data_IF_179455114352
#
_entry.id   IF_179455114352
#
_cell.length_a   1.000
_cell.length_b   1.000
_cell.length_c   1.000
_cell.angle_alpha   90.00
_cell.angle_beta   90.00
_cell.angle_gamma   90.00
#
_symmetry.space_group_name_H-M   'P 1'
#
loop_
_entity.id
_entity.type
_entity.pdbx_description
1 polymer ?
#
# COMPACT_ATOMS: atom_id res chain seq x y z
N UNK A 1 17.39 -43.50 -22.10
CA UNK A 1 17.70 -42.16 -22.21
C UNK A 1 17.42 -41.25 -20.90
N UNK A 2 18.26 -41.52 -19.68
CA UNK A 2 18.51 -41.29 -18.64
C UNK A 2 17.82 -40.02 -18.35
N UNK A 3 17.16 -39.19 -18.08
CA UNK A 3 17.11 -37.94 -17.51
C UNK A 3 17.58 -37.72 -16.26
N UNK A 4 18.89 -36.94 -16.50
CA UNK A 4 19.61 -36.55 -15.21
C UNK A 4 18.48 -35.89 -14.49
N UNK A 5 18.61 -36.10 -12.84
CA UNK A 5 17.13 -35.09 -12.19
C UNK A 5 17.59 -33.84 -12.11
N UNK A 6 16.63 -32.96 -12.35
CA UNK A 6 16.98 -31.33 -12.23
C UNK A 6 17.89 -31.17 -11.20
N UNK A 7 18.50 -30.29 -11.90
CA UNK A 7 19.73 -29.79 -10.61
C UNK A 7 18.82 -28.71 -10.08
N UNK A 8 18.37 -29.19 -8.85
CA UNK A 8 17.91 -28.12 -8.10
C UNK A 8 19.20 -26.68 -7.78
N UNK A 9 18.88 -25.71 -8.71
CA UNK A 9 19.85 -25.08 -8.22
C UNK A 9 19.62 -23.71 -6.49
N UNK A 10 20.41 -24.31 -5.76
CA UNK A 10 20.67 -24.18 -4.72
C UNK A 10 20.32 -22.21 -4.71
N UNK A 11 19.29 -21.46 -4.15
CA UNK A 11 19.21 -20.36 -3.94
C UNK A 11 19.73 -19.78 -2.73
N UNK A 12 20.33 -18.29 -3.32
CA UNK A 12 20.67 -17.54 -1.72
C UNK A 12 19.81 -15.89 -2.09
N UNK A 13 18.90 -15.70 -0.91
CA UNK A 13 18.63 -14.71 -0.78
C UNK A 13 19.46 -13.63 -0.92
N UNK A 14 19.40 -12.44 -1.86
CA UNK A 14 19.87 -11.29 -2.24
C UNK A 14 19.81 -10.20 -0.73
N UNK A 15 21.03 -10.02 -0.16
CA UNK A 15 21.00 -8.99 0.41
C UNK A 15 20.21 -7.46 0.58
N UNK A 16 19.69 -7.03 1.66
CA UNK A 16 18.34 -5.86 1.76
C UNK A 16 19.35 -4.94 1.39
N UNK A 17 20.10 -4.43 1.41
CA UNK A 17 20.98 -3.41 1.27
C UNK A 17 21.54 -3.42 -0.14
N UNK A 18 21.59 -4.50 -1.09
CA UNK A 18 21.66 -4.99 -2.40
C UNK A 18 20.49 -4.45 -3.12
N UNK A 19 19.19 -4.71 -2.75
CA UNK A 19 17.92 -4.68 -3.07
C UNK A 19 17.57 -2.82 -3.02
N UNK A 20 18.38 -2.05 -3.97
CA UNK A 20 17.97 -0.50 -3.48
C UNK A 20 16.50 -0.27 -4.11
N UNK A 21 15.52 -1.27 -5.16
CA UNK A 21 14.23 -0.51 -5.00
C UNK A 21 13.43 -1.42 -4.15
N UNK A 22 14.23 -2.04 -3.68
CA UNK A 22 12.86 -3.48 -2.47
C UNK A 22 12.94 -2.12 -1.41
N UNK A 23 14.13 -0.95 -0.80
CA UNK A 23 14.33 -0.10 0.35
C UNK A 23 12.81 0.59 -0.37
N UNK A 24 13.06 1.57 -0.85
CA UNK A 24 12.00 2.05 -1.45
C UNK A 24 10.45 1.91 -1.36
N UNK A 25 10.01 0.46 -1.95
CA UNK A 25 8.76 0.15 -2.15
C UNK A 25 8.86 -0.42 -0.18
N UNK A 26 9.58 -0.64 0.31
CA UNK A 26 9.92 -0.92 2.09
C UNK A 26 9.40 0.51 2.85
N UNK A 27 9.85 0.79 2.36
CA UNK A 27 9.99 2.53 2.79
C UNK A 27 8.36 3.32 2.62
N UNK A 28 7.61 3.07 1.57
CA UNK A 28 6.39 3.19 1.00
C UNK A 28 5.40 2.44 2.54
N UNK A 29 5.96 0.98 1.91
CA UNK A 29 5.13 0.19 3.01
C UNK A 29 4.65 0.60 4.60
N UNK A 30 6.16 0.69 4.95
CA UNK A 30 6.20 1.75 6.22
C UNK A 30 5.29 2.97 6.75
N UNK A 31 5.62 4.06 5.69
CA UNK A 31 4.89 4.80 5.90
C UNK A 31 3.15 4.85 5.86
N UNK A 32 2.69 3.76 4.97
CA UNK A 32 1.49 3.31 4.60
C UNK A 32 0.91 3.19 5.85
N UNK A 33 1.58 1.95 6.41
CA UNK A 33 0.95 1.01 7.92
C UNK A 33 1.46 2.35 8.96
N UNK A 34 2.54 3.01 9.21
CA UNK A 34 2.70 4.01 10.30
C UNK A 34 1.27 5.12 10.24
N UNK A 35 1.34 5.84 9.01
CA UNK A 35 0.53 7.13 8.91
C UNK A 35 -0.51 7.06 8.06
N UNK A 36 -1.17 6.31 6.90
CA UNK A 36 -1.72 6.08 5.99
C UNK A 36 -3.17 5.46 6.33
N UNK A 37 -2.91 4.08 7.10
CA UNK A 37 -3.59 3.44 7.24
C UNK A 37 -4.13 3.01 8.41
N UNK A 38 -3.14 3.51 9.50
CA UNK A 38 -3.48 3.37 11.12
C UNK A 38 -3.44 4.62 11.40
N UNK A 39 -3.17 5.64 10.65
CA UNK A 39 -3.77 7.29 11.29
C UNK A 39 -4.57 8.15 10.46
N UNK A 40 -4.73 8.04 9.15
CA UNK A 40 -5.10 9.18 8.02
C UNK A 40 -6.63 8.09 8.13
N UNK A 41 -6.59 6.69 7.33
CA UNK A 41 -7.18 5.93 7.39
C UNK A 41 -8.79 5.54 8.32
N UNK A 42 -7.61 5.18 9.38
CA UNK A 42 -8.58 4.71 10.75
C UNK A 42 -9.58 5.83 11.19
N UNK A 43 -9.23 7.11 11.23
CA UNK A 43 -9.76 8.33 11.76
C UNK A 43 -10.84 8.30 11.24
N UNK A 44 -11.24 7.93 9.59
CA UNK A 44 -12.76 7.98 8.78
C UNK A 44 -13.84 7.00 9.05
N UNK A 45 -13.27 6.13 10.09
CA UNK A 45 -13.96 5.20 10.65
C UNK A 45 -14.11 5.49 11.99
N UNK A 46 -13.53 5.99 12.76
CA UNK A 46 -14.22 6.30 14.31
C UNK A 46 -14.57 7.57 14.59
N UNK A 47 -14.85 8.37 13.76
CA UNK A 47 -15.13 9.75 13.45
C UNK A 47 -16.19 9.61 12.26
N UNK A 48 -17.31 9.45 12.80
CA UNK A 48 -18.16 9.64 11.43
C UNK A 48 -18.75 10.78 10.79
N UNK A 49 -18.97 11.59 11.83
CA UNK A 49 -19.56 12.78 11.72
C UNK A 49 -18.19 14.10 11.84
N UNK A 50 -17.25 14.63 11.07
CA UNK A 50 -16.88 15.45 11.42
C UNK A 50 -16.64 16.53 12.08
N UNK A 51 -18.30 17.43 11.38
CA UNK A 51 -18.90 18.66 12.20
C UNK A 51 -19.39 18.47 13.82
N UNK A 52 -19.62 16.73 14.04
CA UNK A 52 -19.91 16.36 15.62
C UNK A 52 -19.34 15.45 16.37
N UNK A 53 -17.76 15.35 16.64
CA UNK A 53 -17.42 14.40 17.08
C UNK A 53 -16.82 15.05 18.76
N UNK A 54 -16.41 13.75 19.62
CA UNK A 54 -15.12 13.51 20.80
C UNK A 54 -13.90 12.79 20.17
N UNK A 55 -13.05 14.06 20.57
CA UNK A 55 -11.69 13.52 20.39
C UNK A 55 -11.50 11.73 20.88
N UNK A 56 -11.44 10.70 20.17
CA UNK A 56 -10.79 9.28 20.32
C UNK A 56 -9.17 9.36 21.25
N UNK A 57 -9.33 8.51 21.54
CA UNK A 57 -8.06 7.86 21.77
C UNK A 57 -7.04 7.70 21.16
N UNK A 58 -7.51 7.19 19.54
CA UNK A 58 -6.44 7.16 18.18
C UNK A 58 -7.63 7.31 16.99
N UNK A 59 -6.91 8.30 16.14
CA UNK A 59 -5.48 8.74 16.29
C UNK A 59 -5.45 9.98 17.24
N UNK A 60 -4.60 10.53 17.71
CA UNK A 60 -4.07 11.65 18.40
C UNK A 60 -4.86 12.90 18.12
N UNK A 61 -4.81 13.83 19.26
CA UNK A 61 -6.08 14.85 18.77
C UNK A 61 -5.67 15.85 17.56
N UNK A 62 -3.82 15.97 17.61
CA UNK A 62 -3.39 16.48 16.50
C UNK A 62 -3.25 16.22 14.93
N UNK A 63 -3.73 15.16 14.95
CA UNK A 63 -3.35 13.97 14.04
C UNK A 63 -4.68 14.36 13.36
N UNK A 64 -5.54 14.50 14.00
CA UNK A 64 -7.02 14.36 13.24
C UNK A 64 -7.37 16.44 12.90
N UNK A 65 -7.28 17.19 13.90
CA UNK A 65 -6.87 18.53 13.70
C UNK A 65 -6.17 18.61 12.23
N UNK A 66 -4.89 18.02 12.07
CA UNK A 66 -4.44 18.22 11.00
C UNK A 66 -5.48 17.75 9.76
N UNK A 67 -5.63 16.07 9.75
CA UNK A 67 -6.79 15.81 8.49
C UNK A 67 -7.95 16.77 8.31
N UNK A 68 -8.63 17.02 9.09
CA UNK A 68 -9.89 17.73 9.15
C UNK A 68 -9.40 18.86 8.64
N UNK A 69 -8.71 19.98 9.15
CA UNK A 69 -7.97 20.84 8.06
C UNK A 69 -7.70 20.41 6.58
N UNK A 70 -7.19 19.17 5.92
CA UNK A 70 -6.71 18.91 4.95
C UNK A 70 -8.15 18.81 4.18
N UNK A 71 -8.51 17.80 4.92
CA UNK A 71 -10.05 17.58 4.33
C UNK A 71 -10.87 18.66 3.59
N UNK A 72 -11.09 19.55 5.03
CA UNK A 72 -12.36 20.33 4.48
C UNK A 72 -11.93 21.56 3.87
N UNK A 73 -10.36 21.64 3.67
CA UNK A 73 -10.07 22.27 1.98
C UNK A 73 -9.28 22.02 0.89
N UNK A 74 -9.18 20.88 0.84
CA UNK A 74 -8.99 20.46 -0.39
C UNK A 74 -9.69 19.16 -0.71
N UNK A 75 -10.09 18.19 -0.24
CA UNK A 75 -10.51 17.13 -0.45
C UNK A 75 -11.84 17.06 0.34
N UNK A 76 -13.18 17.24 -0.59
CA UNK A 76 -14.13 17.49 -0.01
C UNK A 76 -14.77 16.09 0.15
N UNK A 77 -14.24 14.74 -1.01
CA UNK A 77 -14.57 13.48 -0.61
C UNK A 77 -13.91 12.86 0.85
N UNK A 78 -13.57 12.99 1.26
CA UNK A 78 -12.28 12.70 2.60
C UNK A 78 -12.84 12.98 3.54
N UNK A 79 -14.32 14.45 3.16
CA UNK A 79 -14.47 15.37 4.47
C UNK A 79 -16.18 14.56 4.58
N UNK A 80 -16.56 14.23 3.43
CA UNK A 80 -18.22 13.65 3.35
C UNK A 80 -18.21 12.23 3.44
N UNK A 81 -17.14 11.52 3.30
CA UNK A 81 -16.68 10.10 3.41
C UNK A 81 -18.43 9.02 2.94
N UNK A 82 -18.51 9.37 1.76
CA UNK A 82 -19.80 8.40 1.41
C UNK A 82 -19.63 7.12 1.93
N UNK A 83 -20.62 6.43 1.88
CA UNK A 83 -20.51 4.72 2.72
C UNK A 83 -19.84 3.99 1.71
N UNK A 84 -19.57 4.38 0.26
CA UNK A 84 -18.92 3.52 -0.99
C UNK A 84 -17.44 3.91 -0.48
N UNK A 85 -17.01 5.23 -0.10
CA UNK A 85 -15.82 5.29 0.18
C UNK A 85 -15.04 5.12 1.71
N UNK A 86 -15.81 5.10 2.69
CA UNK A 86 -15.96 4.14 4.14
C UNK A 86 -15.61 2.54 3.86
N UNK A 87 -16.34 2.09 2.96
CA UNK A 87 -15.73 0.61 2.88
C UNK A 87 -14.86 0.04 2.06
N UNK A 88 -14.09 1.45 1.12
CA UNK A 88 -12.70 0.99 0.25
C UNK A 88 -11.40 1.26 1.56
N UNK A 89 -11.86 2.70 2.66
CA UNK A 89 -11.09 2.11 4.13
C UNK A 89 -11.38 1.04 5.10
N UNK A 90 -12.40 0.35 4.77
CA UNK A 90 -12.34 -0.75 5.73
C UNK A 90 -11.29 -1.72 5.05
N UNK A 91 -11.40 -1.85 3.33
CA UNK A 91 -10.72 -2.07 2.84
C UNK A 91 -9.17 -2.12 3.23
N UNK A 92 -9.01 -1.18 3.57
CA UNK A 92 -7.13 -0.11 3.31
C UNK A 92 -7.16 -1.31 4.52
N UNK A 93 -7.68 -1.22 6.24
CA UNK A 93 -7.57 -1.90 7.25
C UNK A 93 -7.42 -3.16 7.10
N UNK A 94 -8.53 -3.98 6.57
CA UNK A 94 -8.47 -5.20 6.64
C UNK A 94 -7.59 -5.92 5.72
N UNK A 95 -7.20 -5.38 4.63
CA UNK A 95 -6.25 -6.07 3.67
C UNK A 95 -5.35 -5.14 3.46
N UNK A 96 -5.29 -3.92 3.33
CA UNK A 96 -4.30 -3.38 2.89
C UNK A 96 -3.04 -2.94 4.27
N UNK A 97 -3.72 -2.84 5.58
CA UNK A 97 -2.99 -2.68 6.62
C UNK A 97 -2.26 -4.43 7.17
N UNK A 98 -2.69 -5.43 6.98
CA UNK A 98 -2.24 -6.55 6.83
C UNK A 98 -0.94 -6.90 6.27
N UNK A 99 -1.50 -6.86 4.53
CA UNK A 99 -0.63 -6.93 3.59
C UNK A 99 0.98 -6.15 3.85
N UNK A 100 0.95 -4.23 3.86
CA UNK A 100 1.84 -4.06 4.51
C UNK A 100 3.21 -4.58 5.64
N UNK A 101 2.17 -5.13 6.56
CA UNK A 101 2.75 -5.66 8.08
C UNK A 101 3.50 -6.79 7.58
N UNK A 102 2.86 -7.99 6.67
CA UNK A 102 3.82 -8.85 5.84
C UNK A 102 4.69 -8.51 4.59
N UNK A 103 5.05 -7.24 4.24
CA UNK A 103 5.19 -7.15 3.41
C UNK A 103 7.16 -6.16 4.13
N UNK A 104 6.53 -5.83 4.83
CA UNK A 104 7.84 -5.19 5.44
C UNK A 104 8.60 -6.34 6.14
N UNK A 105 8.09 -7.44 6.54
CA UNK A 105 9.16 -8.42 6.82
C UNK A 105 9.70 -9.19 5.78
N UNK A 106 8.55 -9.43 4.83
CA UNK A 106 9.10 -10.40 3.63
C UNK A 106 10.08 -9.48 2.77
N UNK A 107 10.08 -8.56 2.27
CA UNK A 107 10.91 -7.43 1.47
C UNK A 107 12.28 -7.64 2.54
N UNK A 108 12.10 -7.08 3.73
CA UNK A 108 13.62 -7.36 4.44
C UNK A 108 14.07 -8.41 4.85
N UNK A 109 13.42 -9.55 4.89
CA UNK A 109 14.15 -11.23 4.48
C UNK A 109 13.90 -11.83 3.52
N UNK A 110 13.44 -11.02 2.64
CA UNK A 110 13.48 -11.85 1.05
C UNK A 110 12.64 -12.75 0.92
N UNK A 111 11.50 -12.93 1.67
CA UNK A 111 10.70 -14.00 1.87
C UNK A 111 9.85 -14.03 0.43
N UNK A 112 9.53 -15.13 -0.78
CA UNK A 112 9.02 -15.60 -1.90
C UNK A 112 7.53 -15.71 -1.75
N UNK A 113 6.92 -15.95 -0.61
CA UNK A 113 5.09 -16.22 -0.60
C UNK A 113 4.76 -15.12 -0.47
N UNK A 114 5.19 -13.66 -0.30
CA UNK A 114 4.79 -12.45 -0.16
C UNK A 114 4.10 -12.32 -2.06
N UNK A 115 5.01 -13.17 -3.03
CA UNK A 115 4.96 -12.97 -4.62
C UNK A 115 3.61 -12.28 -4.87
N UNK A 116 2.81 -13.73 -3.91
CA UNK A 116 1.02 -14.30 -5.04
C UNK A 116 0.38 -12.55 -4.00
N UNK A 117 0.70 -12.40 -2.94
CA UNK A 117 -0.19 -11.46 -1.95
C UNK A 117 0.08 -9.93 -3.18
N UNK A 118 1.29 -9.74 -3.56
CA UNK A 118 1.71 -8.33 -4.01
C UNK A 118 0.94 -7.76 -5.37
N UNK A 119 0.47 -9.26 -6.17
CA UNK A 119 -0.18 -9.29 -7.29
C UNK A 119 -1.41 -8.63 -6.76
N UNK A 120 -2.09 -9.49 -5.63
CA UNK A 120 -3.68 -9.69 -5.14
C UNK A 120 -3.41 -7.67 -4.80
N UNK A 121 -2.96 -7.17 -3.80
CA UNK A 121 -2.66 -6.26 -3.25
C UNK A 121 -2.81 -5.10 -4.08
N UNK A 122 -1.79 -5.50 -5.24
CA UNK A 122 -1.56 -4.18 -6.52
C UNK A 122 -2.53 -3.64 -7.05
N UNK A 123 -3.03 -5.42 -7.57
CA UNK A 123 -4.58 -4.89 -8.20
C UNK A 123 -5.64 -4.22 -8.01
N UNK A 124 -6.18 -4.57 -6.49
CA UNK A 124 -6.90 -4.03 -5.82
C UNK A 124 -6.50 -2.62 -5.23
N UNK A 125 -5.38 -2.22 -5.33
CA UNK A 125 -4.94 -1.36 -4.96
C UNK A 125 -5.33 0.19 -6.04
N UNK A 126 -4.51 -0.35 -7.48
CA UNK A 126 -5.22 0.16 -8.88
C UNK A 126 -6.57 0.25 -8.69
N UNK A 127 -7.32 -0.39 -8.94
CA UNK A 127 -8.67 -0.81 -9.18
C UNK A 127 -9.13 0.83 -7.79
N UNK A 128 -9.00 0.44 -6.76
CA UNK A 128 -9.56 1.11 -5.65
C UNK A 128 -8.99 2.93 -5.71
N UNK A 129 -8.18 3.23 -6.03
CA UNK A 129 -7.39 4.26 -6.18
C UNK A 129 -8.11 4.84 -7.70
N UNK A 130 -8.48 3.98 -8.46
CA UNK A 130 -9.24 4.37 -9.65
C UNK A 130 -10.34 4.72 -9.81
N UNK A 131 -11.65 4.19 -8.36
CA UNK A 131 -12.34 4.58 -8.24
C UNK A 131 -12.49 5.76 -7.26
N UNK A 132 -11.26 6.06 -6.13
CA UNK A 132 -11.17 6.98 -5.84
C UNK A 132 -10.99 8.62 -6.65
N UNK A 133 -10.06 8.40 -7.64
CA UNK A 133 -9.69 9.54 -8.38
C UNK A 133 -10.59 9.95 -9.47
N UNK A 134 -11.53 8.69 -9.80
CA UNK A 134 -13.23 9.03 -10.61
C UNK A 134 -13.81 10.39 -9.92
N UNK A 135 -14.31 9.97 -8.30
CA UNK A 135 -15.17 10.77 -7.59
C UNK A 135 -14.49 11.97 -7.25
N UNK A 136 -13.16 12.16 -7.00
CA UNK A 136 -12.35 13.13 -7.39
C UNK A 136 -12.32 14.34 -8.71
N UNK A 137 -12.76 13.89 -9.64
CA UNK A 137 -12.79 14.09 -11.12
C UNK A 137 -14.49 14.40 -11.38
N UNK A 138 -15.53 13.90 -10.85
CA UNK A 138 -16.37 14.02 -11.33
C UNK A 138 -17.38 13.73 -10.49
N UNK A 139 -17.06 13.48 -9.37
CA UNK A 139 -18.28 12.91 -8.37
C UNK A 139 -19.00 14.29 -7.86
N UNK A 140 -19.84 14.15 -6.87
CA UNK A 140 -20.92 14.87 -5.99
C UNK A 140 -19.70 15.60 -5.47
N UNK A 141 -18.70 15.23 -5.17
CA UNK A 141 -17.87 16.06 -4.07
C UNK A 141 -16.58 15.46 -4.58
N UNK A 142 -16.54 16.26 -5.69
CA UNK A 142 -15.34 16.39 -7.17
C UNK A 142 -14.15 17.42 -6.27
N UNK A 143 -13.01 17.61 -6.20
CA UNK A 143 -12.24 18.16 -5.72
C UNK A 143 -12.05 19.74 -6.57
N UNK A 144 -11.81 20.94 -6.21
CA UNK A 144 -10.96 21.92 -7.14
C UNK A 144 -9.88 22.11 -7.26
N UNK A 145 -9.19 20.94 -6.53
CA UNK A 145 -8.03 20.90 -6.64
C UNK A 145 -7.17 19.70 -6.51
N UNK A 146 -7.36 19.04 -8.30
CA UNK A 146 -7.57 18.21 -8.91
C UNK A 146 -5.77 17.65 -8.28
N UNK A 147 -5.43 19.08 -8.43
CA UNK A 147 -3.52 18.77 -9.04
C UNK A 147 -2.36 18.16 -8.09
N UNK A 148 -3.34 18.69 -6.52
CA UNK A 148 -2.90 18.24 -5.43
C UNK A 148 -3.37 16.75 -4.75
N UNK A 149 -4.33 16.40 -5.38
CA UNK A 149 -4.99 15.01 -5.40
C UNK A 149 -4.39 14.43 -5.58
N UNK A 150 -4.39 14.79 -7.01
CA UNK A 150 -3.25 13.43 -8.10
C UNK A 150 -2.14 13.80 -7.10
N UNK A 151 -1.58 14.57 -7.18
CA UNK A 151 0.25 14.61 -6.44
C UNK A 151 0.11 13.76 -5.09
N UNK A 152 -1.08 13.85 -4.38
CA UNK A 152 -0.86 13.38 -2.71
C UNK A 152 -1.08 11.70 -2.85
N UNK A 153 -2.30 11.27 -4.36
CA UNK A 153 -2.58 10.04 -4.98
C UNK A 153 -1.36 9.46 -5.59
N UNK A 154 -0.43 9.84 -6.05
CA UNK A 154 0.40 9.51 -7.30
C UNK A 154 1.25 8.14 -7.04
N UNK A 155 1.64 8.04 -5.10
CA UNK A 155 2.03 7.34 -4.77
C UNK A 155 1.32 5.57 -5.06
N UNK A 156 0.40 5.86 -4.79
CA UNK A 156 -0.93 4.68 -4.59
C UNK A 156 -1.39 4.43 -6.18
N UNK A 157 -0.94 4.86 -7.11
CA UNK A 157 -0.83 5.14 -8.83
C UNK A 157 0.79 4.02 -9.38
N UNK A 158 1.31 4.85 -8.86
CA UNK A 158 2.86 4.47 -9.38
C UNK A 158 3.67 3.45 -8.89
N UNK A 159 3.27 3.21 -7.06
CA UNK A 159 4.16 1.80 -6.60
C UNK A 159 3.39 0.38 -6.61
N UNK A 160 1.82 0.48 -6.99
CA UNK A 160 1.35 -0.79 -7.22
C UNK A 160 1.67 -1.23 -8.51
N UNK A 161 2.33 -0.42 -9.94
CA UNK A 161 2.60 -0.87 -10.84
C UNK A 161 4.43 -1.05 -11.08
N UNK A 162 5.01 -0.40 -9.80
CA UNK A 162 5.83 -1.22 -9.50
C UNK A 162 6.43 -2.25 -9.14
N UNK A 163 5.41 -2.48 -8.06
CA UNK A 163 5.36 -3.73 -7.18
C UNK A 163 5.06 -5.05 -8.35
N UNK A 164 3.90 -4.86 -9.02
CA UNK A 164 3.75 -5.77 -10.48
C UNK A 164 4.89 -6.37 -10.95
N UNK A 165 5.73 -5.45 -11.73
CA UNK A 165 6.84 -5.29 -12.42
C UNK A 165 7.90 -5.99 -11.62
N UNK A 166 7.79 -5.67 -10.54
CA UNK A 166 9.04 -5.90 -9.97
C UNK A 166 8.79 -7.34 -9.29
N UNK A 167 7.64 -7.88 -8.98
CA UNK A 167 7.04 -9.36 -8.21
C UNK A 167 6.93 -10.24 -9.67
N UNK A 168 7.43 -9.67 -11.19
CA UNK A 168 7.10 -10.28 -12.22
C UNK A 168 7.26 -11.66 -12.50
N UNK A 169 8.97 -11.99 -11.92
CA UNK A 169 10.18 -12.95 -11.71
C UNK A 169 9.67 -13.88 -10.89
N UNK A 170 9.79 -15.05 -10.90
CA UNK A 170 9.39 -16.38 -10.13
C UNK A 170 10.28 -16.40 -8.83
N UNK A 171 11.23 -15.66 -8.44
CA UNK A 171 12.51 -15.94 -7.60
C UNK A 171 12.56 -14.33 -7.25
N UNK A 172 11.77 -13.41 -6.80
CA UNK A 172 12.13 -12.03 -7.30
C UNK A 172 13.42 -11.57 -6.25
N UNK A 173 13.51 -12.25 -4.62
CA UNK A 173 14.32 -11.82 -3.60
C UNK A 173 15.83 -13.21 -3.72
N UNK A 174 15.77 -14.30 -4.35
CA UNK A 174 16.32 -14.83 -4.76
C UNK A 174 17.44 -14.77 -6.03
N UNK A 175 18.81 -15.61 -5.86
CA UNK A 175 19.70 -15.66 -6.20
C UNK A 175 20.47 -17.30 -7.14
N UNK A 176 20.58 -17.69 -8.06
CA UNK A 176 20.84 -18.97 -8.31
C UNK A 176 22.29 -18.66 -8.02
N UNK A 177 22.90 -20.19 -6.75
CA UNK A 177 23.79 -20.21 -6.56
C UNK A 177 25.10 -21.11 -7.25
N UNK A 178 25.79 -21.58 -8.11
CA UNK A 178 26.72 -22.60 -8.42
C UNK A 178 27.32 -23.43 -7.27
N UNK A 179 26.32 -24.92 -7.09
CA UNK A 179 27.19 -25.93 -6.14
C UNK A 179 28.31 -26.20 -7.14
N UNK A 180 29.05 -25.83 -6.27
CA UNK A 180 30.69 -27.26 -6.33
C UNK A 180 30.86 -27.95 -5.96
N UNK A 181 30.13 -29.32 -7.06
CA UNK A 181 30.61 -30.55 -6.80
C UNK A 181 31.61 -30.92 -6.17
N UNK A 182 31.69 -31.78 -5.01
CA UNK A 182 32.84 -32.30 -4.64
C UNK A 182 33.57 -33.28 -5.70
#
# INVERSE_FOLDING_TARGET
>A
MTDAPPVVATREVIPFRERKGDIVLWIFFLVNVIFVTYQADIEQLVIRDPDNFSYPIWPPAYMIDFLHWYFERFDPLLYERPVWYTTIVIIDQVVYGPFYIAALYAFWKGKEWIRNWSFIWASVMLATVTIILGEEVAGPYASDHLALVFATNAGWLIVPIWVLVRMWGEHPFTRPVATKVP
#
